data_IF_240959527454
#
_entry.id   IF_240959527454
#
_cell.length_a   1.000
_cell.length_b   1.000
_cell.length_c   1.000
_cell.angle_alpha   90.00
_cell.angle_beta   90.00
_cell.angle_gamma   90.00
#
_symmetry.space_group_name_H-M   'P 1'
#
loop_
_entity.id
_entity.type
_entity.pdbx_description
1 polymer ?
#
# COMPACT_ATOMS: atom_id res chain seq x y z
N UNK A 1 -1.86 7.25 10.01
CA UNK A 1 -3.05 6.92 11.30
C UNK A 1 -3.46 5.43 10.56
N UNK A 2 -3.52 4.76 11.78
CA UNK A 2 -3.46 2.99 11.44
C UNK A 2 -5.19 2.79 11.96
N UNK A 3 -5.74 2.07 11.07
CA UNK A 3 -7.01 1.25 11.76
C UNK A 3 -6.86 0.20 12.66
N UNK A 4 -7.87 -0.28 13.04
CA UNK A 4 -7.62 -1.81 13.85
C UNK A 4 -8.29 -2.75 12.64
N UNK A 5 -7.44 -3.87 13.23
CA UNK A 5 -7.54 -4.63 11.81
C UNK A 5 -6.70 -4.32 10.63
N UNK A 6 -5.30 -3.76 11.13
CA UNK A 6 -4.16 -3.34 10.25
C UNK A 6 -3.29 -5.12 10.05
N UNK A 7 -2.98 -5.27 9.27
CA UNK A 7 -1.76 -6.14 8.97
C UNK A 7 -0.44 -5.57 8.19
N UNK A 8 0.70 -5.60 8.84
CA UNK A 8 1.51 -5.02 7.89
C UNK A 8 2.80 -5.74 8.42
N UNK A 9 3.25 -6.28 7.03
CA UNK A 9 4.42 -6.72 7.34
C UNK A 9 5.83 -6.86 7.81
N UNK A 10 6.71 -7.32 8.22
CA UNK A 10 8.15 -7.12 8.70
C UNK A 10 8.64 -6.39 7.49
N UNK A 11 9.33 -5.16 7.83
CA UNK A 11 10.32 -4.18 7.22
C UNK A 11 9.32 -3.29 6.50
N UNK A 12 8.14 -3.18 6.45
CA UNK A 12 7.22 -2.34 5.84
C UNK A 12 7.20 -0.86 6.53
N UNK A 13 7.31 -0.02 5.97
CA UNK A 13 7.30 1.70 6.78
C UNK A 13 6.11 2.28 5.69
N UNK A 14 4.94 3.02 6.71
CA UNK A 14 4.16 4.15 6.45
C UNK A 14 4.07 5.24 6.85
N UNK A 15 3.81 6.06 6.37
CA UNK A 15 4.22 7.21 6.47
C UNK A 15 3.41 8.32 5.99
N UNK A 16 2.31 8.96 6.42
CA UNK A 16 1.68 10.11 6.41
C UNK A 16 0.52 9.50 5.64
N UNK A 17 0.08 8.56 5.82
CA UNK A 17 -1.07 7.55 4.99
C UNK A 17 -2.34 7.21 6.26
N UNK A 18 -3.35 6.97 5.21
CA UNK A 18 -4.35 6.68 6.15
C UNK A 18 -4.42 5.16 5.55
N UNK A 19 -5.33 4.56 6.45
CA UNK A 19 -4.94 3.31 6.17
C UNK A 19 -6.25 2.70 7.33
N UNK A 20 -6.89 1.86 6.28
CA UNK A 20 -8.70 1.54 6.77
C UNK A 20 -8.37 0.32 7.54
N UNK A 21 -9.62 -0.10 8.50
CA UNK A 21 -9.70 -1.01 8.45
C UNK A 21 -9.54 -2.32 7.61
N UNK A 22 -9.36 -3.57 8.52
CA UNK A 22 -8.99 -4.79 7.61
C UNK A 22 -7.83 -4.99 6.23
N UNK A 23 -7.03 -3.85 6.37
CA UNK A 23 -6.46 -4.06 5.39
C UNK A 23 -5.27 -4.83 5.78
N UNK A 24 -4.22 -5.91 4.52
CA UNK A 24 -3.09 -6.35 5.18
C UNK A 24 -1.88 -6.23 4.10
N UNK A 25 -1.35 -5.45 4.47
CA UNK A 25 -0.34 -5.13 3.84
C UNK A 25 1.43 -5.94 3.78
N UNK A 26 1.92 -6.26 2.64
CA UNK A 26 2.69 -7.54 2.97
C UNK A 26 4.52 -7.00 3.45
N UNK A 27 5.52 -7.21 3.25
CA UNK A 27 6.48 -7.49 3.74
C UNK A 27 7.29 -6.62 2.83
N UNK A 28 8.42 -5.83 3.28
CA UNK A 28 8.86 -4.64 2.70
C UNK A 28 8.20 -3.78 1.67
N UNK A 29 6.93 -3.37 2.01
CA UNK A 29 6.26 -2.43 1.55
C UNK A 29 6.66 -1.02 2.27
N UNK A 30 6.32 -0.19 0.93
CA UNK A 30 6.79 1.53 1.40
C UNK A 30 5.63 2.04 1.08
N UNK A 31 5.12 2.76 1.78
CA UNK A 31 3.51 3.38 1.57
C UNK A 31 3.74 5.33 1.94
N UNK A 32 3.67 5.63 1.28
CA UNK A 32 4.18 7.33 1.80
C UNK A 32 2.77 8.19 0.55
N UNK A 33 2.15 9.03 1.65
CA UNK A 33 0.85 10.09 1.46
C UNK A 33 0.11 9.07 0.85
N UNK A 34 -0.60 8.29 1.42
CA UNK A 34 -1.67 7.25 0.71
C UNK A 34 -2.78 7.11 1.64
N UNK A 35 -3.80 7.33 0.56
CA UNK A 35 -5.01 6.22 1.42
C UNK A 35 -5.53 4.78 0.88
N UNK A 36 -5.43 4.09 2.06
CA UNK A 36 -5.71 2.83 2.13
C UNK A 36 -7.43 2.24 1.86
N UNK A 37 -7.74 1.84 1.07
CA UNK A 37 -9.60 1.86 1.22
C UNK A 37 -9.24 0.18 1.96
N UNK A 38 -10.57 0.09 2.57
CA UNK A 38 -10.93 -0.90 3.49
C UNK A 38 -10.93 -1.91 2.90
N UNK A 39 -9.92 -3.35 3.73
CA UNK A 39 -9.95 -4.68 3.51
C UNK A 39 -8.98 -4.52 1.93
N UNK A 40 -8.26 -3.60 1.16
CA UNK A 40 -7.24 -3.71 0.61
C UNK A 40 -5.69 -4.74 0.73
N UNK A 41 -5.94 -4.97 0.01
CA UNK A 41 -4.52 -5.89 -0.10
C UNK A 41 -2.75 -5.38 -1.00
N UNK A 42 -2.00 -4.85 -0.03
CA UNK A 42 -0.65 -4.79 -0.52
C UNK A 42 0.17 -5.95 -0.39
N UNK A 43 0.60 -5.74 -1.73
CA UNK A 43 1.75 -7.04 -1.65
C UNK A 43 2.80 -6.98 -1.42
N UNK A 44 3.80 -8.12 -0.71
CA UNK A 44 5.14 -7.81 -0.84
C UNK A 44 5.79 -7.04 -1.59
N UNK A 45 7.03 -6.80 -1.48
CA UNK A 45 7.90 -5.16 -1.95
C UNK A 45 7.27 -4.34 -2.77
N UNK A 46 5.98 -3.65 -2.45
CA UNK A 46 5.54 -3.06 -3.29
C UNK A 46 5.81 -1.56 -3.05
N UNK A 47 5.68 -0.26 -3.46
CA UNK A 47 6.04 0.95 -3.41
C UNK A 47 5.60 1.66 -3.92
N UNK A 48 4.60 2.56 -2.98
CA UNK A 48 3.61 3.55 -3.18
C UNK A 48 3.85 4.66 -2.34
N UNK A 49 4.45 6.08 -3.57
CA UNK A 49 4.80 7.09 -2.76
C UNK A 49 3.94 8.16 -3.77
N UNK A 50 4.43 8.92 -3.16
CA UNK A 50 4.03 10.78 -3.68
C UNK A 50 4.45 10.71 -5.14
N UNK A 51 3.87 11.13 -5.93
CA UNK A 51 4.54 12.00 -6.96
C UNK A 51 3.77 12.89 -7.61
N UNK A 52 2.34 13.05 -7.56
CA UNK A 52 1.61 14.36 -7.64
C UNK A 52 0.16 14.35 -7.18
N UNK A 53 0.61 14.02 -5.76
CA UNK A 53 -0.85 14.25 -4.70
C UNK A 53 -0.87 13.08 -4.12
N UNK A 54 -1.76 12.80 -3.44
CA UNK A 54 -2.08 11.42 -2.47
C UNK A 54 -1.91 10.37 -3.85
N UNK A 55 -2.23 9.25 -3.38
CA UNK A 55 -2.73 7.94 -3.78
C UNK A 55 -3.50 7.58 -3.17
N UNK A 56 -4.64 7.08 -3.89
CA UNK A 56 -5.46 6.54 -3.49
C UNK A 56 -6.37 5.12 -3.90
N UNK A 57 -6.14 3.91 -3.07
CA UNK A 57 -5.97 2.96 -3.45
C UNK A 57 -7.65 2.54 -3.04
N UNK A 58 -8.59 2.06 -3.99
CA UNK A 58 -10.04 1.82 -3.51
C UNK A 58 -10.32 0.67 -2.65
N UNK A 59 -11.03 0.23 -1.92
CA UNK A 59 -11.81 -0.70 -0.89
C UNK A 59 -11.31 -1.69 -1.81
N UNK A 60 -11.27 -3.18 -1.25
CA UNK A 60 -10.94 -4.22 -1.52
C UNK A 60 -9.79 -4.72 -2.66
N UNK A 61 -9.10 -3.77 -3.19
CA UNK A 61 -8.56 -3.67 -4.19
C UNK A 61 -7.21 -4.32 -3.65
N UNK A 62 -6.31 -4.89 -4.69
CA UNK A 62 -5.14 -5.77 -4.53
C UNK A 62 -4.19 -5.18 -5.52
N UNK A 63 -3.41 -4.41 -4.53
CA UNK A 63 -2.18 -3.65 -4.98
C UNK A 63 -0.81 -4.93 -5.58
N UNK A 64 -0.21 -5.02 -6.02
CA UNK A 64 1.11 -5.84 -6.57
C UNK A 64 2.16 -5.12 -6.64
N UNK A 65 3.20 -5.75 -6.33
CA UNK A 65 4.81 -5.34 -6.60
C UNK A 65 4.66 -4.67 -8.35
N UNK A 66 5.12 -3.64 -8.22
CA UNK A 66 5.23 -3.12 -9.85
C UNK A 66 6.43 -3.67 -10.31
N UNK A 67 6.81 -4.50 -10.93
CA UNK A 67 7.86 -4.95 -11.96
C UNK A 67 8.22 -4.07 -12.47
N UNK A 68 8.76 -3.29 -12.92
CA UNK A 68 8.82 -2.57 -13.99
C UNK A 68 9.39 -2.96 -15.32
N UNK A 69 9.16 -3.98 -15.42
CA UNK A 69 9.04 -4.01 -16.59
C UNK A 69 8.33 -3.91 -17.61
N UNK A 70 7.87 -3.00 -17.72
CA UNK A 70 7.40 -2.79 -18.80
C UNK A 70 7.69 -2.94 -19.92
N UNK A 71 8.53 -2.59 -19.59
CA UNK A 71 8.27 -2.39 -20.04
C UNK A 71 8.28 -2.99 -20.96
N UNK A 72 8.75 -3.12 -21.08
CA UNK A 72 8.79 -3.63 -22.11
C UNK A 72 8.39 -3.72 -22.91
N UNK A 73 7.78 -4.04 -23.40
CA UNK A 73 7.37 -4.19 -24.08
C UNK A 73 7.33 -3.98 -24.41
#
# INVERSE_FOLDING_TARGET
VLSHKVQIGEGSVVEDSVIMPNVKIGKNVIIEKAMIGEGAIIEDNTIIKEQDGINVISEYEVVKAQLELEGGF
#
